data_IF_176973119683
#
_entry.id   IF_176973119683
#
_cell.length_a   1.000
_cell.length_b   1.000
_cell.length_c   1.000
_cell.angle_alpha   90.00
_cell.angle_beta   90.00
_cell.angle_gamma   90.00
#
_symmetry.space_group_name_H-M   'P 1'
#
loop_
_entity.id
_entity.type
_entity.pdbx_description
1 polymer ?
#
# COMPACT_ATOMS: atom_id res chain seq x y z
N UNK A 1 24.43 8.91 -11.79
CA UNK A 1 23.89 10.06 -12.02
C UNK A 1 22.36 9.47 -11.91
N UNK A 2 21.81 9.60 -11.12
CA UNK A 2 20.05 9.18 -11.23
C UNK A 2 19.43 10.75 -12.39
N UNK A 3 18.93 9.82 -13.34
CA UNK A 3 18.20 10.37 -14.09
C UNK A 3 16.74 10.68 -13.28
N UNK A 4 16.28 12.13 -12.70
CA UNK A 4 15.20 13.19 -12.58
C UNK A 4 13.94 12.65 -13.95
N UNK A 5 13.22 11.66 -13.29
CA UNK A 5 11.96 11.49 -14.25
C UNK A 5 10.97 12.64 -14.26
N UNK A 6 11.21 13.27 -15.31
CA UNK A 6 9.61 14.72 -15.29
C UNK A 6 8.66 14.00 -15.61
N UNK A 7 7.87 15.06 -14.67
CA UNK A 7 6.12 14.76 -15.72
C UNK A 7 6.13 14.08 -16.53
N UNK A 8 6.46 14.61 -17.54
CA UNK A 8 6.23 13.57 -18.95
C UNK A 8 6.93 12.48 -19.24
N UNK A 9 7.76 12.08 -17.75
CA UNK A 9 8.48 10.97 -18.20
C UNK A 9 7.18 9.80 -17.56
N UNK A 10 6.48 10.22 -16.46
CA UNK A 10 5.45 9.58 -15.44
C UNK A 10 4.54 9.65 -15.88
N UNK A 11 3.87 10.09 -17.60
CA UNK A 11 2.82 10.40 -17.36
C UNK A 11 3.18 9.40 -18.86
N UNK A 12 4.25 9.11 -19.77
CA UNK A 12 4.58 8.24 -21.07
C UNK A 12 4.80 6.63 -19.97
N UNK A 13 4.82 6.69 -18.93
CA UNK A 13 5.48 5.31 -18.31
C UNK A 13 4.32 5.05 -17.98
N UNK A 14 3.37 5.73 -16.97
CA UNK A 14 1.66 5.19 -16.43
C UNK A 14 0.65 5.86 -17.45
N UNK A 15 0.64 5.20 -18.26
CA UNK A 15 -0.25 5.52 -19.61
C UNK A 15 -1.58 4.51 -19.59
N UNK A 16 -2.37 4.74 -20.19
CA UNK A 16 -3.56 3.87 -21.06
C UNK A 16 -3.37 2.23 -21.09
N UNK A 17 -1.77 2.13 -21.68
CA UNK A 17 -1.13 0.82 -21.72
C UNK A 17 -0.82 0.14 -20.51
N UNK A 18 -0.28 0.58 -19.92
CA UNK A 18 0.49 -0.01 -18.90
C UNK A 18 -0.80 -0.17 -17.68
N UNK A 19 -1.91 0.28 -17.89
CA UNK A 19 -2.92 -0.39 -16.88
C UNK A 19 -3.99 -0.93 -17.95
N UNK A 20 -3.71 -1.03 -19.04
CA UNK A 20 -4.28 -1.87 -19.39
C UNK A 20 -4.40 -3.73 -19.45
N UNK A 21 -5.27 -3.96 -18.47
CA UNK A 21 -5.01 -5.29 -18.09
C UNK A 21 -5.18 -6.00 -16.75
N UNK A 22 -5.11 -4.40 -16.27
CA UNK A 22 -5.46 -4.62 -14.68
C UNK A 22 -6.78 -4.91 -13.96
N UNK A 23 -6.68 -5.64 -13.63
CA UNK A 23 -7.86 -6.48 -13.01
C UNK A 23 -8.93 -5.81 -12.04
N UNK A 24 -10.14 -5.00 -12.18
CA UNK A 24 -10.63 -4.31 -10.85
C UNK A 24 -10.91 -5.32 -10.16
N UNK A 25 -9.71 -5.55 -8.90
CA UNK A 25 -10.05 -7.16 -8.06
C UNK A 25 -10.86 -6.82 -6.78
N UNK A 26 -11.50 -7.81 -6.22
CA UNK A 26 -12.54 -8.01 -5.39
C UNK A 26 -11.30 -7.84 -3.75
N UNK A 27 -9.59 -7.84 -4.83
CA UNK A 27 -9.24 -8.26 -3.25
C UNK A 27 -8.69 -6.32 -2.72
N UNK A 28 -9.36 -5.25 -3.48
CA UNK A 28 -9.05 -4.59 -2.74
C UNK A 28 -10.07 -4.31 -1.61
N UNK A 29 -10.96 -4.75 -1.99
CA UNK A 29 -12.20 -4.47 -0.61
C UNK A 29 -11.77 -5.80 0.48
N UNK A 30 -11.08 -6.84 0.08
CA UNK A 30 -10.48 -7.42 1.71
C UNK A 30 -9.51 -7.02 2.36
N UNK A 31 -8.53 -6.05 1.08
CA UNK A 31 -7.92 -5.02 1.64
C UNK A 31 -8.32 -4.76 2.94
N UNK A 32 -9.26 -3.49 1.85
CA UNK A 32 -9.83 -2.91 2.78
C UNK A 32 -10.45 -3.40 4.45
N UNK A 33 -11.19 -4.33 3.94
CA UNK A 33 -11.46 -4.63 5.45
C UNK A 33 -10.62 -5.22 6.57
N UNK A 34 -9.38 -5.88 5.90
CA UNK A 34 -8.59 -5.70 6.67
C UNK A 34 -7.61 -5.07 7.41
N UNK A 35 -7.75 -3.82 6.86
CA UNK A 35 -6.81 -2.38 7.22
C UNK A 35 -7.89 -1.59 8.32
N UNK A 36 -9.55 -1.87 8.21
CA UNK A 36 -10.21 -1.28 8.99
C UNK A 36 -10.48 -2.61 10.33
N UNK A 37 -10.35 -3.94 10.28
CA UNK A 37 -10.35 -4.86 11.44
C UNK A 37 -8.85 -4.43 12.25
N UNK A 38 -8.16 -4.66 11.55
CA UNK A 38 -6.68 -4.53 12.56
C UNK A 38 -6.14 -3.64 13.01
N UNK A 39 -6.30 -2.16 12.43
CA UNK A 39 -5.99 -1.06 12.61
C UNK A 39 -7.37 -0.15 13.22
N UNK A 40 -8.28 -0.35 12.48
CA UNK A 40 -9.94 0.72 12.52
C UNK A 40 -8.80 1.98 12.55
N UNK A 41 -9.02 2.75 11.54
CA UNK A 41 -8.60 3.85 11.12
C UNK A 41 -9.61 4.25 11.37
N UNK A 42 -9.63 5.94 11.50
CA UNK A 42 -10.64 6.88 11.08
C UNK A 42 -10.23 7.71 9.56
N UNK A 43 -8.86 7.76 9.89
CA UNK A 43 -8.48 8.55 8.24
C UNK A 43 -7.51 7.31 7.20
N UNK A 44 -7.62 7.36 6.35
CA UNK A 44 -6.59 6.09 5.29
C UNK A 44 -5.77 7.61 4.31
N UNK A 45 -5.06 6.93 3.92
CA UNK A 45 -4.24 7.33 2.63
C UNK A 45 -3.95 6.23 1.44
N UNK A 46 -4.05 6.13 0.21
CA UNK A 46 -3.66 5.15 -0.59
C UNK A 46 -2.59 6.22 -1.30
N UNK A 47 -0.92 5.55 -1.17
CA UNK A 47 -0.09 5.87 -2.10
C UNK A 47 -0.23 5.18 -3.25
N UNK A 48 -0.39 5.75 -4.51
CA UNK A 48 -0.01 4.66 -6.01
C UNK A 48 -1.18 4.54 -5.80
N UNK A 49 -2.52 5.19 -5.81
CA UNK A 49 -3.96 4.46 -5.34
C UNK A 49 -4.77 3.79 -6.72
N UNK A 50 -3.44 4.09 -8.11
CA UNK A 50 -4.39 3.90 -9.31
C UNK A 50 -6.08 4.40 -9.17
N UNK A 51 -6.81 3.72 -9.97
CA UNK A 51 -8.12 3.79 -10.33
C UNK A 51 -8.89 3.88 -8.62
N UNK A 52 -8.37 4.01 -7.81
CA UNK A 52 -9.09 4.64 -6.19
C UNK A 52 -9.88 3.34 -5.70
N UNK A 53 -9.99 2.27 -6.01
CA UNK A 53 -10.21 1.04 -5.51
C UNK A 53 -10.32 0.95 -3.97
N UNK A 54 -9.18 0.75 -3.55
CA UNK A 54 -8.96 0.63 -2.21
C UNK A 54 -9.69 1.69 -1.44
N UNK A 55 -9.37 2.77 -1.66
CA UNK A 55 -9.82 4.12 -1.43
C UNK A 55 -11.67 4.47 -1.47
N UNK A 56 -11.89 3.67 -2.65
CA UNK A 56 -13.54 3.41 -2.57
C UNK A 56 -13.92 2.32 -1.69
N UNK A 57 -13.51 1.29 -1.44
CA UNK A 57 -13.41 0.03 -0.47
C UNK A 57 -13.51 0.48 0.80
N UNK A 58 -12.33 1.25 0.99
CA UNK A 58 -12.44 2.09 2.57
C UNK A 58 -13.34 3.25 2.70
N UNK A 59 -13.98 3.96 1.98
CA UNK A 59 -15.18 5.11 1.74
C UNK A 59 -16.16 4.03 2.26
N UNK A 60 -16.96 3.02 1.50
CA UNK A 60 -18.01 2.12 1.62
C UNK A 60 -18.04 1.86 3.36
N UNK A 61 -16.93 1.31 3.68
CA UNK A 61 -16.50 0.68 5.25
C UNK A 61 -16.39 1.80 5.91
N UNK A 62 -16.94 3.22 6.03
CA UNK A 62 -16.95 3.98 6.89
C UNK A 62 -15.68 4.98 7.03
N UNK A 63 -14.83 4.58 6.45
CA UNK A 63 -13.28 5.14 6.75
C UNK A 63 -13.33 6.66 5.52
N UNK A 64 -13.11 7.58 6.25
CA UNK A 64 -12.25 8.92 6.03
C UNK A 64 -11.31 9.12 4.70
N UNK A 65 -11.19 8.03 3.50
CA UNK A 65 -10.10 7.41 2.99
C UNK A 65 -9.77 8.41 1.39
N UNK A 66 -8.99 8.81 1.16
CA UNK A 66 -8.21 9.48 0.22
C UNK A 66 -7.12 8.60 -0.49
N UNK A 67 -7.09 8.89 -1.94
CA UNK A 67 -5.87 8.50 -2.80
C UNK A 67 -4.95 9.67 -3.60
N UNK A 68 -3.62 9.26 -3.87
CA UNK A 68 -3.10 9.78 -4.64
C UNK A 68 -2.17 8.97 -5.66
N UNK A 69 -2.26 9.69 -6.77
CA UNK A 69 -1.39 8.94 -7.79
C UNK A 69 -0.90 10.48 -8.58
N UNK A 70 0.40 9.70 -9.66
CA UNK A 70 1.03 10.47 -10.18
C UNK A 70 0.40 10.69 -11.84
N UNK A 71 -0.32 9.78 -12.55
CA UNK A 71 -0.83 9.70 -13.82
C UNK A 71 -2.16 10.52 -13.97
N UNK A 72 -2.30 10.80 -14.73
CA UNK A 72 -3.34 12.14 -15.84
C UNK A 72 -4.53 11.02 -16.27
N UNK A 73 -3.97 9.75 -16.57
CA UNK A 73 -4.75 9.06 -17.25
C UNK A 73 -5.77 8.38 -16.31
N UNK A 74 -4.98 8.11 -14.96
CA UNK A 74 -5.64 7.52 -13.59
C UNK A 74 -7.05 8.56 -13.61
N UNK A 75 -6.59 9.38 -13.05
CA UNK A 75 -7.66 10.53 -12.57
C UNK A 75 -8.66 10.92 -13.34
N UNK A 76 -8.45 10.51 -14.86
CA UNK A 76 -9.82 10.65 -15.31
C UNK A 76 -10.49 9.19 -15.58
N UNK A 77 -10.35 8.32 -14.87
CA UNK A 77 -11.20 6.86 -15.45
C UNK A 77 -11.43 6.34 -13.94
N UNK A 78 -11.12 7.31 -12.38
CA UNK A 78 -12.12 7.75 -11.10
C UNK A 78 -13.40 7.42 -11.30
N UNK A 79 -13.88 6.40 -10.30
CA UNK A 79 -15.28 6.58 -10.22
C UNK A 79 -16.04 7.99 -9.47
N UNK A 80 -16.94 8.23 -10.51
CA UNK A 80 -17.15 9.56 -9.76
C UNK A 80 -17.18 9.48 -7.98
N UNK A 81 -18.18 8.80 -7.67
CA UNK A 81 -18.16 8.65 -5.82
C UNK A 81 -17.16 9.12 -5.04
N UNK A 82 -16.15 9.29 -6.05
CA UNK A 82 -14.57 9.22 -5.18
C UNK A 82 -13.82 10.30 -5.73
N UNK A 83 -14.65 10.83 -6.75
CA UNK A 83 -13.74 11.51 -7.20
C UNK A 83 -12.38 12.48 -6.61
N UNK A 84 -13.65 13.44 -5.70
CA UNK A 84 -13.26 14.87 -4.64
C UNK A 84 -12.42 13.79 -3.82
N UNK A 85 -12.01 12.37 -3.67
CA UNK A 85 -10.51 12.20 -2.58
C UNK A 85 -9.58 11.38 -3.13
N UNK A 86 -9.34 11.75 -4.58
CA UNK A 86 -8.38 11.45 -5.21
C UNK A 86 -7.61 12.63 -6.15
N UNK A 87 -6.07 12.46 -5.75
CA UNK A 87 -5.42 13.93 -6.46
C UNK A 87 -4.66 13.30 -7.08
N UNK A 88 -3.83 14.34 -8.34
CA UNK A 88 -3.08 14.14 -9.09
C UNK A 88 -2.06 14.60 -7.96
N UNK A 89 -0.85 13.54 -8.16
CA UNK A 89 0.53 14.30 -7.24
C UNK A 89 1.73 13.78 -7.51
N UNK A 90 2.68 14.44 -8.30
CA UNK A 90 3.96 13.54 -8.19
C UNK A 90 4.72 13.11 -7.32
N UNK A 91 4.69 12.09 -6.93
CA UNK A 91 5.34 11.51 -5.59
C UNK A 91 6.83 11.68 -5.25
N UNK A 92 7.53 12.40 -6.39
CA UNK A 92 8.79 12.59 -6.30
C UNK A 92 9.38 14.30 -5.89
N UNK A 93 8.12 15.00 -6.28
CA UNK A 93 8.29 15.97 -6.09
C UNK A 93 7.02 16.92 -5.64
N UNK A 94 5.73 16.84 -5.79
CA UNK A 94 4.76 17.38 -4.74
C UNK A 94 4.86 17.04 -3.51
N UNK A 95 4.01 18.36 -2.95
CA UNK A 95 3.46 18.49 -1.72
C UNK A 95 2.38 17.34 -1.61
N UNK A 96 2.31 16.36 -0.65
CA UNK A 96 1.17 16.04 -0.81
C UNK A 96 -0.17 17.35 0.02
N UNK A 97 -1.38 17.17 -0.78
CA UNK A 97 -2.61 17.84 -0.76
C UNK A 97 -3.25 17.67 0.93
N UNK A 98 -2.63 17.88 1.53
CA UNK A 98 -3.13 17.35 2.83
C UNK A 98 -2.46 18.40 4.21
N UNK A 99 -3.07 18.30 5.17
CA UNK A 99 -2.81 18.80 6.17
C UNK A 99 -1.99 17.88 7.07
N UNK A 100 -0.81 18.16 7.83
CA UNK A 100 -0.03 17.69 8.88
C UNK A 100 -0.87 16.64 9.93
N UNK A 101 -0.13 14.97 10.31
CA UNK A 101 -1.02 14.76 11.14
C UNK A 101 -2.17 13.86 11.00
N UNK A 102 -2.45 13.95 9.61
CA UNK A 102 -3.94 14.05 9.02
C UNK A 102 -4.16 12.05 9.36
N UNK A 103 -3.46 11.36 8.92
CA UNK A 103 -3.78 10.03 8.40
C UNK A 103 -3.79 9.33 9.72
N UNK A 104 -4.67 7.97 10.38
CA UNK A 104 -4.04 7.33 11.07
C UNK A 104 -3.13 6.40 10.66
N UNK A 105 -3.74 5.43 8.89
CA UNK A 105 -2.87 4.57 8.06
C UNK A 105 -2.83 5.51 6.90
N UNK A 106 -1.33 4.96 6.28
CA UNK A 106 -1.13 5.40 4.66
C UNK A 106 -0.28 4.19 4.43
N UNK A 107 -1.10 3.52 3.18
CA UNK A 107 -1.04 2.22 2.42
C UNK A 107 -0.38 3.00 1.14
N UNK A 108 0.39 1.82 0.97
CA UNK A 108 1.41 1.74 -1.00
C UNK A 108 1.45 0.47 -1.48
N UNK A 109 1.01 0.15 -2.25
CA UNK A 109 0.82 -1.02 -2.50
C UNK A 109 0.91 -1.31 -4.44
N UNK A 110 2.28 -1.72 -4.12
CA UNK A 110 3.11 -2.07 -5.50
C UNK A 110 3.38 -0.58 -6.10
N UNK A 111 3.38 -0.08 -5.01
CA UNK A 111 3.99 1.80 -6.09
C UNK A 111 5.34 2.32 -5.67
N UNK A 112 5.63 2.32 -3.86
CA UNK A 112 6.80 3.05 -3.70
C UNK A 112 8.22 2.49 -4.16
N UNK A 113 8.18 1.46 -5.18
CA UNK A 113 8.99 1.01 -5.72
C UNK A 113 9.71 1.39 -6.49
N UNK A 114 8.59 2.55 -7.07
CA UNK A 114 8.70 3.52 -8.33
C UNK A 114 9.00 5.01 -8.28
N UNK A 115 9.34 5.12 -6.39
CA UNK A 115 9.72 6.51 -6.23
C UNK A 115 11.36 6.56 -6.44
N UNK A 116 12.08 7.89 -6.82
CA UNK A 116 13.21 8.00 -7.38
C UNK A 116 13.68 9.25 -5.95
N UNK A 117 12.90 10.03 -5.61
CA UNK A 117 12.74 11.13 -4.71
C UNK A 117 12.80 10.38 -3.19
N UNK A 118 13.05 9.48 -2.87
CA UNK A 118 12.52 8.70 -1.64
C UNK A 118 12.94 9.73 -0.15
N UNK A 119 13.83 10.49 -0.39
CA UNK A 119 14.38 11.72 0.61
C UNK A 119 12.90 12.65 0.68
N UNK A 120 12.14 12.50 -0.22
CA UNK A 120 11.06 13.96 -0.19
C UNK A 120 9.85 13.33 0.27
N UNK A 121 9.46 12.07 -0.60
CA UNK A 121 8.76 11.33 0.08
C UNK A 121 8.20 10.99 1.31
N UNK A 122 9.56 10.30 1.92
CA UNK A 122 9.51 10.53 3.63
C UNK A 122 9.58 11.36 4.19
N UNK A 123 9.87 12.43 3.80
CA UNK A 123 9.24 13.60 4.53
C UNK A 123 7.51 14.20 4.54
N UNK A 124 7.29 13.89 3.24
CA UNK A 124 5.71 14.25 3.20
C UNK A 124 5.05 13.03 3.73
N UNK A 125 5.62 11.44 4.22
CA UNK A 125 5.16 10.43 4.65
C UNK A 125 4.95 10.82 6.25
N UNK A 126 6.24 11.20 6.75
CA UNK A 126 6.30 11.82 7.93
C UNK A 126 5.27 12.92 8.46
N UNK A 127 5.62 14.29 7.82
CA UNK A 127 4.40 15.05 8.29
C UNK A 127 3.16 14.63 7.60
N UNK A 128 2.29 14.00 7.31
CA UNK A 128 1.14 14.07 6.97
C UNK A 128 0.28 12.45 7.88
N UNK A 129 1.19 11.37 8.32
CA UNK A 129 1.07 10.63 9.43
C UNK A 129 0.62 10.64 10.95
N UNK A 130 0.00 10.55 11.75
CA UNK A 130 -0.51 10.94 12.55
C UNK A 130 0.62 10.48 13.37
N UNK A 131 1.23 10.63 14.60
CA UNK A 131 2.21 10.48 16.02
C UNK A 131 2.05 8.72 15.79
N UNK A 132 0.76 8.12 16.23
CA UNK A 132 0.62 6.89 16.43
C UNK A 132 0.00 6.70 15.56
N UNK A 133 0.61 7.26 14.10
CA UNK A 133 0.02 6.19 13.02
C UNK A 133 1.08 5.02 12.38
N UNK A 134 0.45 4.93 11.18
CA UNK A 134 1.34 3.40 10.59
C UNK A 134 1.17 3.72 9.30
N UNK A 135 2.40 3.24 8.48
CA UNK A 135 1.88 3.46 7.15
C UNK A 135 2.71 1.49 6.77
N UNK A 136 1.50 1.04 5.83
CA UNK A 136 1.34 -0.22 5.53
C UNK A 136 2.36 -0.22 3.89
N UNK A 137 3.46 -0.80 3.71
CA UNK A 137 4.07 -1.01 2.58
C UNK A 137 3.97 -2.55 2.20
N UNK A 138 3.44 -2.32 0.90
CA UNK A 138 3.74 -4.04 -0.10
C UNK A 138 4.16 -3.47 -1.35
N UNK A 139 5.46 -4.68 -1.24
CA UNK A 139 6.36 -4.12 -3.15
C UNK A 139 6.76 -5.15 -3.29
N UNK A 140 7.31 -5.55 -4.46
CA UNK A 140 8.23 -6.98 -4.88
C UNK A 140 9.07 -6.89 -3.81
N UNK A 141 9.66 -8.10 -4.10
CA UNK A 141 10.99 -8.78 -3.38
C UNK A 141 11.84 -9.46 -4.00
N UNK A 142 11.83 -9.01 -5.22
CA UNK A 142 11.95 -9.83 -6.46
C UNK A 142 13.28 -8.73 -7.54
N UNK A 143 14.57 -9.36 -7.78
CA UNK A 143 15.06 -8.45 -8.71
C UNK A 143 14.67 -8.41 -9.80
N UNK A 144 14.43 -7.28 -10.29
CA UNK A 144 13.64 -7.23 -11.73
C UNK A 144 12.44 -7.87 -12.46
N UNK A 145 11.61 -7.27 -11.25
CA UNK A 145 10.10 -7.66 -11.81
C UNK A 145 9.64 -6.76 -12.35
N UNK A 146 10.08 -5.37 -12.50
CA UNK A 146 9.83 -4.84 -13.51
C UNK A 146 10.59 -3.59 -14.12
N UNK A 147 10.97 -3.42 -15.38
CA UNK A 147 12.00 -2.37 -15.98
C UNK A 147 11.68 -0.90 -14.94
N UNK A 148 10.76 -0.68 -14.66
CA UNK A 148 10.66 0.56 -13.82
C UNK A 148 10.90 0.57 -12.60
N UNK A 149 11.14 -1.08 -11.54
CA UNK A 149 11.23 -0.83 -10.67
C UNK A 149 13.11 0.13 -10.09
N UNK A 150 12.38 1.10 -9.49
CA UNK A 150 13.88 1.72 -8.98
C UNK A 150 14.53 0.53 -7.78
N UNK A 151 13.32 0.34 -7.13
CA UNK A 151 14.34 -0.15 -5.65
C UNK A 151 13.16 -1.97 -5.30
N UNK A 152 13.92 -2.77 -6.81
CA UNK A 152 13.10 -3.98 -6.40
C UNK A 152 14.34 -4.67 -5.31
N UNK A 153 13.96 -4.74 -4.14
CA UNK A 153 14.86 -4.10 -3.16
C UNK A 153 14.13 -5.02 -1.70
N UNK A 154 14.95 -6.08 -1.04
CA UNK A 154 14.24 -7.29 -0.27
C UNK A 154 14.37 -6.55 0.94
N UNK A 155 13.11 -6.76 1.93
CA UNK A 155 12.84 -6.20 3.06
C UNK A 155 14.42 -5.54 4.06
N UNK A 156 15.26 -5.69 3.96
CA UNK A 156 16.50 -5.56 4.28
C UNK A 156 17.33 -4.05 3.79
N UNK A 157 16.63 -3.89 2.77
CA UNK A 157 16.88 -2.49 1.99
C UNK A 157 15.66 -1.13 2.62
N UNK A 158 14.64 -1.75 1.88
CA UNK A 158 13.58 -1.11 2.62
C UNK A 158 13.70 -0.71 4.42
N UNK A 159 13.89 -1.60 4.60
CA UNK A 159 14.54 -1.41 6.15
C UNK A 159 15.29 -0.26 6.72
N UNK A 160 16.41 -0.89 6.21
CA UNK A 160 17.63 0.81 6.07
C UNK A 160 17.32 1.89 5.52
N UNK A 161 16.75 1.89 4.62
CA UNK A 161 15.94 3.21 3.64
C UNK A 161 15.37 3.77 4.74
N UNK A 162 14.05 3.97 5.42
CA UNK A 162 13.53 3.96 6.26
C UNK A 162 13.87 4.19 7.80
N UNK A 163 14.57 3.44 8.27
CA UNK A 163 15.24 3.65 9.52
C UNK A 163 16.49 5.10 9.54
N UNK A 164 16.84 4.98 8.47
CA UNK A 164 17.90 6.37 8.00
C UNK A 164 16.96 7.72 7.84
N UNK A 165 15.62 7.72 7.74
CA UNK A 165 14.81 8.44 7.81
C UNK A 165 14.18 8.79 9.20
N UNK A 166 14.17 8.18 10.30
CA UNK A 166 13.42 8.37 11.24
C UNK A 166 12.09 7.79 11.27
N UNK A 167 11.67 6.40 10.74
CA UNK A 167 11.09 5.57 10.73
C UNK A 167 11.32 4.21 11.78
N UNK A 168 10.80 3.52 12.68
CA UNK A 168 10.99 2.24 13.01
C UNK A 168 9.97 1.37 11.80
N UNK A 169 11.14 0.49 11.75
CA UNK A 169 10.23 -0.14 10.30
C UNK A 169 10.41 -1.81 11.09
N UNK A 170 9.07 -2.79 10.51
CA UNK A 170 8.78 -4.01 11.21
C UNK A 170 7.95 -5.03 9.72
N UNK A 171 8.76 -5.77 10.07
CA UNK A 171 8.50 -6.73 8.96
C UNK A 171 7.05 -7.42 9.13
N UNK A 172 5.74 -7.55 8.37
CA UNK A 172 4.49 -7.45 8.18
C UNK A 172 4.32 -8.78 7.57
N UNK A 173 4.26 -9.65 7.80
CA UNK A 173 3.52 -10.63 7.02
C UNK A 173 2.29 -10.73 7.15
N UNK A 174 1.68 -10.69 6.16
CA UNK A 174 0.10 -11.12 5.91
C UNK A 174 0.04 -12.27 6.41
N UNK A 175 1.21 -13.38 6.56
CA UNK A 175 0.75 -15.18 7.37
C UNK A 175 0.73 -14.67 8.47
N UNK A 176 1.22 -13.40 9.19
CA UNK A 176 0.58 -13.12 11.05
C UNK A 176 -0.75 -13.71 10.75
N UNK A 177 -1.50 -13.15 9.83
CA UNK A 177 -3.43 -13.26 9.73
C UNK A 177 -3.43 -14.91 9.73
N UNK A 178 -2.15 -15.41 9.04
CA UNK A 178 -2.70 -16.71 8.66
C UNK A 178 -1.90 -17.68 10.23
N UNK A 179 -1.54 -16.89 11.01
CA UNK A 179 -1.59 -17.46 11.95
C UNK A 179 -2.53 -18.44 12.96
N UNK A 180 -4.04 -17.57 12.46
CA UNK A 180 -5.16 -18.14 12.03
C UNK A 180 -4.88 -19.65 11.48
N UNK A 181 -3.91 -19.99 10.30
CA UNK A 181 -3.31 -21.32 10.17
C UNK A 181 -2.80 -21.87 10.43
N UNK A 182 -2.07 -21.57 11.51
CA UNK A 182 -0.91 -22.29 12.45
C UNK A 182 -2.16 -22.73 13.76
N UNK A 183 -3.35 -22.65 14.24
CA UNK A 183 -4.47 -22.98 15.21
C UNK A 183 -5.34 -23.54 14.40
N UNK A 184 -5.33 -23.18 12.72
CA UNK A 184 -6.49 -23.78 11.73
C UNK A 184 -5.81 -24.91 11.30
N UNK A 185 -4.76 -25.17 11.18
CA UNK A 185 -3.91 -25.96 10.52
C UNK A 185 -3.81 -27.49 11.50
N UNK A 186 -4.27 -27.15 12.80
CA UNK A 186 -4.70 -28.50 14.17
C UNK A 186 -6.08 -28.71 13.40
N UNK A 187 -7.32 -27.66 12.81
CA UNK A 187 -8.47 -28.42 12.94
C UNK A 187 -8.18 -29.39 11.08
N UNK A 188 -8.53 -30.44 11.26
CA UNK A 188 -9.15 -31.52 9.97
C UNK A 188 -9.86 -30.61 9.31
N UNK A 189 -9.41 -29.13 8.21
CA UNK A 189 -10.27 -28.96 7.13
C UNK A 189 -11.18 -29.58 6.44
N UNK A 190 -10.35 -31.13 6.20
CA UNK A 190 -11.74 -31.75 5.59
C UNK A 190 -12.99 -32.63 6.17
N UNK A 191 -13.23 -31.79 7.42
CA UNK A 191 -14.28 -32.06 8.26
C UNK A 191 -14.81 -30.99 8.57
N UNK A 192 -15.07 -29.52 7.35
CA UNK A 192 -16.14 -28.75 7.31
C UNK A 192 -16.63 -29.52 6.16
N UNK A 193 -17.89 -28.74 5.99
CA UNK A 193 -19.26 -28.99 5.22
C UNK A 193 -18.35 -27.68 3.89
N UNK A 194 -18.58 -28.81 2.68
CA UNK A 194 -18.04 -28.25 1.05
C UNK A 194 -18.13 -26.70 1.25
N UNK A 195 -19.18 -25.99 1.62
CA UNK A 195 -19.42 -24.56 1.41
C UNK A 195 -18.41 -24.27 1.87
N UNK A 196 -18.04 -23.99 3.51
CA UNK A 196 -16.94 -23.63 4.45
C UNK A 196 -15.54 -24.00 3.94
N UNK A 197 -15.49 -24.98 3.29
CA UNK A 197 -13.91 -26.11 2.75
C UNK A 197 -13.43 -24.65 1.03
N UNK A 198 -14.78 -24.42 0.32
CA UNK A 198 -14.62 -23.48 -0.38
C UNK A 198 -14.52 -22.35 -0.32
N UNK A 199 -15.44 -21.65 0.49
CA UNK A 199 -14.39 -20.05 1.67
C UNK A 199 -12.98 -20.09 1.78
N UNK A 200 -12.60 -21.11 2.53
CA UNK A 200 -11.00 -21.13 2.93
C UNK A 200 -10.31 -21.41 1.84
N UNK A 201 -10.94 -21.96 0.80
CA UNK A 201 -9.98 -22.75 -0.38
C UNK A 201 -9.65 -20.90 -1.01
N UNK A 202 -10.75 -20.25 -1.26
CA UNK A 202 -10.80 -18.72 -1.70
C UNK A 202 -10.27 -17.84 -1.08
N UNK A 203 -10.29 -17.74 -0.10
CA UNK A 203 -9.51 -16.96 1.16
C UNK A 203 -8.05 -17.43 0.60
N UNK A 204 -7.38 -18.94 1.10
CA UNK A 204 -6.07 -18.82 1.16
C UNK A 204 -5.80 -18.76 -0.42
N UNK A 205 -6.36 -18.90 -1.51
CA UNK A 205 -6.52 -18.79 -3.39
C UNK A 205 -5.72 -16.84 -2.93
N UNK A 206 -6.89 -16.57 -2.52
CA UNK A 206 -6.74 -15.01 -2.89
C UNK A 206 -5.60 -14.45 -1.76
N UNK A 207 -4.57 -15.13 -1.21
CA UNK A 207 -3.71 -15.16 -0.28
C UNK A 207 -2.09 -15.49 -0.96
N UNK A 208 -2.77 -17.04 -1.80
CA UNK A 208 -1.56 -17.53 -2.46
C UNK A 208 -1.09 -16.65 -3.29
N UNK A 209 -1.87 -15.64 -4.02
CA UNK A 209 -1.99 -14.69 -5.42
C UNK A 209 -1.05 -13.62 -5.08
N UNK A 210 -1.18 -13.09 -3.44
CA UNK A 210 0.13 -12.58 -3.21
C UNK A 210 1.29 -13.38 -3.40
N UNK A 211 1.94 -12.81 -4.17
CA UNK A 211 3.41 -13.52 -4.55
C UNK A 211 4.42 -13.95 -2.89
N UNK A 212 4.54 -15.19 -2.71
CA UNK A 212 4.55 -15.29 -1.32
C UNK A 212 6.33 -14.53 -1.04
N UNK A 213 6.85 -14.15 -2.20
CA UNK A 213 8.32 -12.89 -2.00
C UNK A 213 7.79 -11.76 -2.00
N UNK A 214 6.74 -11.03 -1.56
CA UNK A 214 6.40 -9.37 -1.52
C UNK A 214 7.21 -9.26 -0.07
N UNK A 215 8.33 -8.25 -0.03
CA UNK A 215 8.16 -7.41 1.04
C UNK A 215 7.38 -6.83 1.53
N UNK A 216 6.59 -6.72 2.36
CA UNK A 216 5.36 -6.51 3.90
C UNK A 216 5.58 -5.77 4.68
N UNK A 217 5.94 -4.51 4.97
CA UNK A 217 6.53 -3.97 6.17
C UNK A 217 5.46 -2.71 6.57
N UNK A 218 5.88 -2.42 7.92
CA UNK A 218 4.77 -1.47 8.80
C UNK A 218 6.00 -0.38 8.94
N UNK A 219 5.83 0.89 8.79
CA UNK A 219 6.54 1.88 9.19
C UNK A 219 5.76 2.68 10.44
N UNK A 220 6.68 3.21 11.90
CA UNK A 220 6.05 3.89 12.43
C UNK A 220 7.46 5.04 12.57
N UNK A 221 6.67 6.32 12.81
CA UNK A 221 7.79 7.24 12.94
C UNK A 221 7.83 7.18 14.78
N UNK A 222 9.73 7.30 14.90
CA UNK A 222 10.70 7.14 16.03
C UNK A 222 10.47 8.25 16.74
N UNK A 223 9.54 7.84 18.07
CA UNK A 223 9.36 8.63 19.20
C UNK A 223 10.45 9.20 19.89
N UNK A 224 10.64 10.51 19.56
CA UNK A 224 11.80 11.38 20.11
C UNK A 224 11.66 11.46 21.56
N UNK A 225 10.75 10.82 22.21
CA UNK A 225 10.65 10.64 23.63
C UNK A 225 11.20 9.43 24.56
N UNK A 226 11.99 8.63 23.34
CA UNK A 226 12.42 7.64 24.06
C UNK A 226 14.29 7.51 23.68
N UNK A 227 14.70 8.81 23.68
CA UNK A 227 16.09 8.91 23.89
C UNK A 227 16.89 9.38 24.94
N UNK A 228 16.51 8.61 25.68
CA UNK A 228 17.55 8.27 27.19
C UNK A 228 17.88 7.02 27.86
#
# INVERSE_FOLDING_TARGET
MNEEYTDTDLQNLYDEKYFSGRSRSSMWERRAKFIVEKFNPKTCLDVGCAFGELVKALVDLGVDAYGIDGSDFVITQVDDSIKNRIFKVNLNSDKFPFEDKKFDVIGSFYSVEHIHNIDFFSKELERTLKDNGLAWFLTPNEKNSDQYDVFSNFFEVWKKIFEERNFMVKKFSPHEMMALKGKLGKFKFYKFPKPIQNIIKRIAYDYSNMKMNDASFILKKNDSSFSH
#
